data_IF_439253980806
#
_entry.id   IF_439253980806
#
_cell.length_a   1.000
_cell.length_b   1.000
_cell.length_c   1.000
_cell.angle_alpha   90.00
_cell.angle_beta   90.00
_cell.angle_gamma   90.00
#
_symmetry.space_group_name_H-M   'P 1'
#
loop_
_entity.id
_entity.type
_entity.pdbx_description
1 polymer ?
#
# COMPACT_ATOMS: atom_id res chain seq x y z
N UNK A 1 2.04 16.79 13.19
CA UNK A 1 0.34 16.58 13.20
C UNK A 1 -0.13 15.33 12.62
N UNK A 2 -0.04 15.09 11.48
CA UNK A 2 -0.59 13.64 10.91
C UNK A 2 -0.25 12.37 11.76
N UNK A 3 0.88 12.14 12.18
CA UNK A 3 1.01 11.22 13.43
C UNK A 3 0.41 11.31 14.64
N UNK A 4 -0.31 11.77 15.33
CA UNK A 4 -0.82 12.10 16.15
C UNK A 4 -2.53 11.96 15.66
N UNK A 5 -2.89 12.32 14.56
CA UNK A 5 -4.07 12.20 13.71
C UNK A 5 -4.77 10.57 13.48
N UNK A 6 -3.34 10.07 13.50
CA UNK A 6 -2.95 8.54 12.92
C UNK A 6 -3.24 7.34 13.93
N UNK A 7 -2.54 8.09 15.44
CA UNK A 7 -2.62 7.37 16.37
C UNK A 7 -4.03 7.45 17.39
N UNK A 8 -4.87 8.65 17.05
CA UNK A 8 -6.06 8.36 17.62
C UNK A 8 -7.35 7.44 16.96
N UNK A 9 -6.43 7.86 15.17
CA UNK A 9 -7.62 7.06 13.83
C UNK A 9 -8.05 5.59 15.17
N UNK A 10 -6.04 4.77 15.41
CA UNK A 10 -5.88 3.75 15.80
C UNK A 10 -6.37 3.57 17.05
N UNK A 11 -6.91 4.44 17.89
CA UNK A 11 -7.30 4.33 18.99
C UNK A 11 -8.27 3.81 18.89
N UNK A 12 -8.94 4.85 17.77
CA UNK A 12 -10.30 4.89 18.07
C UNK A 12 -11.00 3.36 17.42
N UNK A 13 -10.23 3.05 16.51
CA UNK A 13 -10.87 1.56 15.88
C UNK A 13 -10.72 0.08 17.02
N UNK A 14 -9.16 0.46 17.84
CA UNK A 14 -9.02 -0.38 18.51
C UNK A 14 -10.04 -1.04 19.84
N UNK A 15 -10.74 0.62 20.00
CA UNK A 15 -11.56 0.52 21.37
C UNK A 15 -12.75 0.54 20.77
N UNK A 16 -13.04 0.61 19.41
CA UNK A 16 -14.60 0.77 19.13
C UNK A 16 -15.08 2.14 19.87
N UNK A 17 -14.25 3.26 19.59
CA UNK A 17 -14.78 4.37 20.01
C UNK A 17 -14.81 5.43 18.74
N UNK A 18 -14.82 6.71 19.22
CA UNK A 18 -14.83 7.95 18.35
C UNK A 18 -13.50 8.68 18.52
N UNK A 19 -12.93 9.02 17.08
CA UNK A 19 -11.94 9.55 17.30
C UNK A 19 -12.11 11.01 18.24
N UNK A 20 -11.11 11.43 18.85
CA UNK A 20 -10.74 12.53 19.87
C UNK A 20 -10.83 14.08 18.62
N UNK A 21 -9.92 13.64 17.40
CA UNK A 21 -9.95 15.17 16.80
C UNK A 21 -11.18 14.52 16.14
N UNK A 22 -11.53 16.19 15.74
CA UNK A 22 -13.19 16.34 14.83
C UNK A 22 -12.62 15.82 13.67
N UNK A 23 -13.14 15.33 12.39
CA UNK A 23 -13.48 15.41 11.13
C UNK A 23 -13.07 16.60 10.37
N UNK A 24 -13.41 17.55 10.62
CA UNK A 24 -13.03 18.41 9.83
C UNK A 24 -11.58 18.82 10.17
N UNK A 25 -10.94 18.64 11.19
CA UNK A 25 -9.91 19.14 11.14
C UNK A 25 -8.76 18.22 11.13
N UNK A 26 -8.96 16.61 10.51
CA UNK A 26 -8.29 15.64 10.32
C UNK A 26 -7.61 15.93 8.86
N UNK A 27 -6.05 16.23 8.71
CA UNK A 27 -5.42 16.31 7.99
C UNK A 27 -5.02 15.11 6.80
N UNK A 28 -4.81 13.88 7.68
CA UNK A 28 -4.39 12.74 7.55
C UNK A 28 -5.09 12.14 5.99
N UNK A 29 -6.02 12.82 6.13
CA UNK A 29 -7.34 11.84 5.06
C UNK A 29 -6.76 12.86 3.67
N UNK A 30 -6.48 13.99 3.93
CA UNK A 30 -6.59 15.33 2.48
C UNK A 30 -5.00 15.20 2.22
N UNK A 31 -4.23 15.19 3.18
CA UNK A 31 -2.39 15.60 2.92
C UNK A 31 -1.92 14.63 2.01
N UNK A 32 -1.59 15.51 0.78
CA UNK A 32 -1.36 14.56 -0.57
C UNK A 32 0.11 13.72 -0.62
N UNK A 33 0.40 13.66 0.80
CA UNK A 33 1.95 12.90 0.62
C UNK A 33 2.00 12.25 2.17
N UNK A 34 0.05 12.38 2.61
CA UNK A 34 0.28 11.74 3.88
C UNK A 34 -0.09 10.23 3.42
N UNK A 35 -0.27 9.32 4.38
CA UNK A 35 -0.65 7.68 4.02
C UNK A 35 -1.71 7.13 3.53
N UNK A 36 -2.42 7.75 3.13
CA UNK A 36 -3.65 7.78 2.39
C UNK A 36 -3.23 7.91 1.02
N UNK A 37 -2.80 8.85 0.46
CA UNK A 37 -2.15 9.60 -1.30
C UNK A 37 -0.65 8.96 -1.17
N UNK A 38 -0.01 9.30 -0.44
CA UNK A 38 1.07 8.66 -0.67
C UNK A 38 1.81 8.12 -2.14
N UNK A 39 2.19 8.38 -3.11
CA UNK A 39 2.38 7.12 -4.14
C UNK A 39 4.17 7.04 -4.53
N UNK A 40 4.81 7.68 -4.08
CA UNK A 40 5.98 7.93 -4.26
C UNK A 40 6.96 6.29 -4.58
N UNK A 41 6.61 5.36 -3.66
CA UNK A 41 6.79 4.02 -3.31
C UNK A 41 6.48 3.40 -4.70
N UNK A 42 5.32 3.82 -5.68
CA UNK A 42 4.68 2.88 -6.68
C UNK A 42 5.60 4.10 -8.24
N UNK A 43 6.09 5.00 -8.08
CA UNK A 43 6.16 6.30 -8.62
C UNK A 43 7.81 6.69 -8.91
N UNK A 44 8.47 6.59 -8.16
CA UNK A 44 10.01 6.61 -7.85
C UNK A 44 10.78 5.59 -8.63
N UNK A 45 11.60 6.32 -9.35
CA UNK A 45 12.89 5.40 -9.59
C UNK A 45 13.73 4.11 -8.48
N UNK A 46 13.72 3.09 -8.51
CA UNK A 46 13.97 2.22 -7.20
C UNK A 46 15.15 2.16 -6.83
N UNK A 47 16.05 2.50 -7.36
CA UNK A 47 17.39 2.73 -7.18
C UNK A 47 17.52 3.76 -6.87
N UNK A 48 17.29 5.19 -6.80
CA UNK A 48 17.33 6.27 -5.96
C UNK A 48 16.68 6.40 -4.87
N UNK A 49 15.67 5.49 -4.56
CA UNK A 49 15.06 5.52 -3.34
C UNK A 49 15.10 4.66 -2.65
N UNK A 50 15.81 3.58 -2.43
CA UNK A 50 16.38 2.91 -1.46
C UNK A 50 16.50 2.88 -0.69
N UNK A 51 17.61 3.88 -0.05
CA UNK A 51 18.06 3.84 1.25
C UNK A 51 17.01 4.30 2.00
N UNK A 52 16.23 5.29 1.13
CA UNK A 52 14.94 5.91 1.86
C UNK A 52 13.87 5.06 2.74
N UNK A 53 13.77 3.51 1.53
CA UNK A 53 13.05 2.37 2.48
C UNK A 53 13.32 1.74 3.18
N UNK A 54 14.96 1.66 3.39
CA UNK A 54 15.20 0.92 4.42
C UNK A 54 15.20 1.53 6.07
N UNK A 55 15.52 2.93 5.68
CA UNK A 55 15.26 4.26 6.61
C UNK A 55 13.56 3.83 7.37
N UNK A 56 13.20 3.78 6.31
CA UNK A 56 11.10 3.95 6.81
C UNK A 56 10.66 2.66 7.14
N UNK A 57 11.53 1.44 6.69
CA UNK A 57 10.88 0.18 7.25
C UNK A 57 11.91 -0.16 8.94
N UNK A 58 12.64 0.35 9.14
CA UNK A 58 13.30 0.20 10.18
C UNK A 58 13.04 1.57 11.21
N UNK A 59 12.01 2.91 10.64
CA UNK A 59 11.59 3.02 11.84
C UNK A 59 10.35 2.92 12.11
N UNK A 60 9.91 1.88 10.94
CA UNK A 60 8.30 1.06 11.41
C UNK A 60 8.09 -0.14 12.22
N UNK A 61 9.45 -0.53 12.30
CA UNK A 61 10.20 -1.86 12.79
C UNK A 61 9.79 -2.93 12.58
N UNK A 62 9.31 -2.87 10.82
CA UNK A 62 9.16 -3.59 9.53
C UNK A 62 9.58 -4.25 8.77
N UNK A 63 9.56 -5.47 8.36
CA UNK A 63 10.62 -6.43 7.32
C UNK A 63 10.24 -5.84 5.90
N UNK A 64 8.55 -5.59 5.75
CA UNK A 64 8.07 -5.72 4.60
C UNK A 64 6.62 -4.82 4.59
N UNK A 65 6.53 -3.89 3.24
CA UNK A 65 5.59 -2.69 3.56
C UNK A 65 4.37 -3.35 2.40
N UNK A 66 3.47 -3.64 2.48
CA UNK A 66 2.26 -3.64 1.32
C UNK A 66 1.43 -2.46 1.22
N UNK A 67 1.77 -1.78 0.11
CA UNK A 67 0.51 -0.65 -0.45
C UNK A 67 -0.72 -0.90 -1.32
N UNK A 68 -1.22 -0.04 -1.72
CA UNK A 68 -1.84 0.28 -2.31
C UNK A 68 -2.11 2.02 -3.32
N UNK A 69 -3.02 2.24 -3.71
CA UNK A 69 -3.97 3.25 -3.98
C UNK A 69 -3.04 3.99 -5.84
N UNK A 70 -2.09 3.33 -5.99
CA UNK A 70 -1.74 3.70 -7.83
C UNK A 70 -1.49 2.24 -7.98
N UNK A 71 -2.71 1.81 -9.41
CA UNK A 71 -2.73 1.02 -10.02
C UNK A 71 -1.92 0.29 -11.15
N UNK A 72 -1.74 -0.82 -10.82
CA UNK A 72 -0.14 -1.36 -11.58
C UNK A 72 -0.75 -2.53 -12.45
N UNK A 73 -0.46 -2.61 -13.83
CA UNK A 73 -0.80 -3.64 -14.56
C UNK A 73 0.44 -5.18 -13.45
N UNK A 74 -0.24 -5.77 -13.31
CA UNK A 74 0.27 -7.03 -12.48
C UNK A 74 0.24 -8.54 -13.71
N UNK A 75 1.79 -9.01 -14.09
CA UNK A 75 1.24 -9.71 -15.12
C UNK A 75 1.98 -10.78 -14.40
N UNK A 76 2.59 -11.00 -13.50
CA UNK A 76 3.93 -11.75 -13.10
C UNK A 76 4.28 -11.41 -11.40
N UNK A 77 4.31 -12.27 -10.91
CA UNK A 77 4.42 -11.99 -9.30
C UNK A 77 5.94 -10.93 -8.95
N UNK A 78 7.13 -10.79 -9.78
CA UNK A 78 7.30 -9.40 -9.56
C UNK A 78 7.16 -8.24 -10.41
N UNK A 79 6.01 -8.29 -10.73
CA UNK A 79 5.53 -7.15 -11.12
C UNK A 79 4.71 -6.40 -9.96
N UNK A 80 4.47 -7.30 -8.61
CA UNK A 80 3.88 -6.44 -7.41
C UNK A 80 4.99 -6.10 -6.43
N UNK A 81 5.83 -6.44 -6.98
CA UNK A 81 7.49 -6.05 -6.29
C UNK A 81 8.34 -5.21 -6.31
N UNK A 82 8.05 -4.08 -5.28
CA UNK A 82 9.31 -3.13 -5.26
C UNK A 82 9.98 -3.07 -4.74
N UNK A 83 11.66 -2.50 -4.79
CA UNK A 83 12.38 -2.53 -3.73
C UNK A 83 12.99 -3.79 -3.30
N UNK A 84 13.53 -4.72 -4.65
CA UNK A 84 13.80 -5.97 -4.05
C UNK A 84 12.83 -6.61 -3.29
N UNK A 85 11.53 -6.36 -3.24
CA UNK A 85 10.68 -7.01 -2.38
C UNK A 85 10.53 -6.66 -0.78
N UNK A 86 11.35 -5.80 -0.93
CA UNK A 86 10.67 -5.14 0.48
C UNK A 86 9.38 -4.35 0.78
N UNK A 87 8.38 -3.69 -0.78
CA UNK A 87 7.47 -3.85 -0.75
C UNK A 87 6.56 -4.45 -1.47
N UNK A 88 5.26 -4.49 -1.65
CA UNK A 88 4.54 -5.13 -2.11
C UNK A 88 3.41 -4.53 -2.52
N UNK A 89 3.10 -4.00 -3.84
CA UNK A 89 1.97 -3.01 -4.19
C UNK A 89 0.91 -3.99 -4.66
N UNK A 90 -0.39 -4.02 -4.36
CA UNK A 90 -1.43 -4.94 -4.41
C UNK A 90 -2.84 -3.70 -5.11
N UNK A 91 -2.50 -3.20 -5.44
CA UNK A 91 -3.48 -2.15 -6.30
C UNK A 91 -3.07 -2.89 -7.70
N UNK A 92 -3.51 -3.69 -7.81
CA UNK A 92 -4.50 -4.09 -9.14
C UNK A 92 -4.90 -4.12 -9.97
N UNK A 93 -5.64 -2.61 -10.07
CA UNK A 93 -6.23 -2.06 -11.29
C UNK A 93 -7.64 -3.09 -11.30
N UNK A 94 -8.32 -3.89 -9.94
CA UNK A 94 -9.59 -4.16 -10.13
C UNK A 94 -10.54 -3.97 -10.35
N UNK A 95 -10.55 -2.37 -10.51
CA UNK A 95 -11.91 -1.48 -10.74
C UNK A 95 -12.80 -1.94 -12.36
N UNK A 96 -13.17 -1.59 -12.70
CA UNK A 96 -13.93 -1.83 -14.19
C UNK A 96 -12.96 -0.63 -15.25
N UNK A 97 -12.98 0.09 -14.80
CA UNK A 97 -11.91 1.01 -15.62
C UNK A 97 -10.64 1.14 -15.77
N UNK A 98 -10.36 0.38 -14.87
CA UNK A 98 -8.34 0.02 -14.90
C UNK A 98 -8.46 -1.46 -15.69
N UNK A 99 -9.34 -2.10 -15.38
CA UNK A 99 -9.50 -3.51 -16.26
C UNK A 99 -9.83 -3.47 -17.49
N UNK A 100 -10.59 -2.42 -18.03
CA UNK A 100 -11.19 -2.07 -19.66
C UNK A 100 -10.02 -1.52 -20.17
N UNK A 101 -9.38 -0.56 -19.52
CA UNK A 101 -8.64 0.64 -20.15
C UNK A 101 -7.05 0.28 -20.22
N UNK A 102 -6.75 -0.46 -19.08
CA UNK A 102 -5.10 -0.88 -18.38
C UNK A 102 -4.58 -2.14 -18.60
N UNK A 103 -5.73 -3.32 -19.04
CA UNK A 103 -4.90 -4.57 -18.53
C UNK A 103 -5.14 -4.71 -17.19
N UNK A 104 -5.83 -4.30 -16.14
CA UNK A 104 -6.06 -4.63 -14.48
C UNK A 104 -6.72 -5.70 -14.48
N UNK A 105 -5.98 -6.30 -13.19
CA UNK A 105 -6.40 -7.79 -13.32
C UNK A 105 -6.93 -8.35 -11.72
N UNK A 106 -7.85 -9.02 -11.66
CA UNK A 106 -8.69 -9.55 -9.89
C UNK A 106 -7.44 -10.72 -9.41
N UNK A 107 -6.33 -10.16 -8.80
CA UNK A 107 -5.52 -10.21 -8.18
C UNK A 107 -5.13 -10.04 -6.46
N UNK A 108 -4.75 -11.09 -5.78
CA UNK A 108 -4.58 -11.17 -4.22
C UNK A 108 -3.10 -11.61 -4.18
N UNK A 109 -2.47 -10.54 -3.02
CA UNK A 109 -1.06 -11.66 -2.52
C UNK A 109 -1.24 -12.12 -1.25
N UNK A 110 -0.93 -13.00 -1.49
CA UNK A 110 -1.17 -14.11 -0.16
C UNK A 110 0.20 -14.27 0.18
N UNK A 111 0.45 -13.75 1.48
CA UNK A 111 1.35 -14.30 2.98
C UNK A 111 0.97 -15.23 3.88
N UNK A 112 1.77 -16.27 3.64
CA UNK A 112 1.56 -17.34 4.47
C UNK A 112 3.17 -17.82 5.27
N UNK A 113 2.87 -18.38 6.30
CA UNK A 113 4.30 -18.52 6.48
C UNK A 113 5.50 -17.75 6.65
N UNK A 114 5.43 -17.01 5.90
CA UNK A 114 6.18 -15.75 5.59
C UNK A 114 6.58 -16.02 4.03
N UNK A 115 6.12 -16.85 3.61
CA UNK A 115 6.09 -17.17 2.10
C UNK A 115 5.05 -16.45 1.81
N UNK A 116 5.15 -15.69 0.20
CA UNK A 116 4.76 -14.67 -0.45
C UNK A 116 4.37 -15.23 -1.82
N UNK A 117 2.63 -15.29 -2.28
CA UNK A 117 2.35 -15.98 -3.42
C UNK A 117 1.42 -15.08 -4.24
N UNK A 118 0.72 -15.34 -5.10
CA UNK A 118 -0.44 -14.02 -5.85
C UNK A 118 -1.22 -14.85 -6.36
N UNK A 119 -2.49 -14.68 -5.93
CA UNK A 119 -3.42 -15.42 -6.41
C UNK A 119 -4.35 -14.77 -7.57
N UNK A 120 -4.66 -15.51 -9.03
CA UNK A 120 -5.39 -14.96 -10.16
C UNK A 120 -4.60 -14.39 -10.83
N UNK A 121 -3.02 -14.77 -10.99
CA UNK A 121 -2.01 -14.92 -12.20
C UNK A 121 -2.54 -15.88 -13.29
N UNK A 122 -2.49 -17.30 -12.59
CA UNK A 122 -2.90 -18.27 -13.52
C UNK A 122 -4.35 -18.17 -14.38
N UNK A 123 -5.10 -18.21 -15.42
CA UNK A 123 -6.58 -18.25 -15.94
C UNK A 123 -6.78 -18.59 -14.98
N UNK A 124 -7.01 -18.88 -13.69
CA UNK A 124 -8.27 -19.72 -12.84
C UNK A 124 -9.52 -18.95 -13.02
N UNK A 125 -10.46 -19.74 -14.17
CA UNK A 125 -11.65 -19.83 -14.13
C UNK A 125 -12.66 -19.79 -12.60
#
# INVERSE_FOLDING_TARGET
RLRIELEDLRRAAMNYTRPKIPDYQRQIVYEPDGPYWYRGFATTDQDAFKENVDRILKNLEAEYMVIAHTPQVIKTKEDMQLFQGRIWIIDTGISELYRTHMGGRLSALIIDNGEFDVWGLNDDK
#
